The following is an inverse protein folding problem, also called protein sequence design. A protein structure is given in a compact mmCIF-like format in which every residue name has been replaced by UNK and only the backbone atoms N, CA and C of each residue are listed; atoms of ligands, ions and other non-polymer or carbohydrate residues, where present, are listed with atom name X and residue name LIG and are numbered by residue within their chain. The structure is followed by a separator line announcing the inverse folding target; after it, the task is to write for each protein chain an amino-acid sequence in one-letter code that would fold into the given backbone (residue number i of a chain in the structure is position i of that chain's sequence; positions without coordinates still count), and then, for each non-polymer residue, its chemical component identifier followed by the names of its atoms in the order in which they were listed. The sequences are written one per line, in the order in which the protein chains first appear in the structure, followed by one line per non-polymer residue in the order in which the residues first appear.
data_IF_023423577291
#
_entry.id   IF_023423577291
#
_cell.length_a   1.000
_cell.length_b   1.000
_cell.length_c   1.000
_cell.angle_alpha   90.00
_cell.angle_beta   90.00
_cell.angle_gamma   90.00
#
_symmetry.space_group_name_H-M   'P 1'
#
loop_
_entity.id
_entity.type
_entity.pdbx_description
1 polymer ?
#
# COMPACT_ATOMS: atom_id res chain seq x y z
N UNK A 1 2.06 26.40 -16.52
CA UNK A 1 0.89 27.35 -17.20
C UNK A 1 1.91 28.24 -17.91
N UNK A 2 1.61 28.24 -18.99
CA UNK A 2 2.34 29.38 -19.85
C UNK A 2 1.58 30.10 -21.19
N UNK A 3 1.95 31.45 -21.13
CA UNK A 3 1.73 31.99 -21.99
C UNK A 3 2.89 32.55 -23.06
N UNK A 4 2.60 32.53 -24.37
CA UNK A 4 3.64 33.22 -25.43
C UNK A 4 2.85 33.79 -26.39
N UNK A 5 3.64 34.86 -26.32
CA UNK A 5 2.81 35.92 -27.52
C UNK A 5 3.90 36.77 -28.24
N UNK A 6 3.35 37.31 -29.20
CA UNK A 6 4.33 37.94 -30.44
C UNK A 6 4.07 39.55 -29.80
N UNK A 7 5.30 39.99 -29.33
CA UNK A 7 4.57 41.80 -28.82
C UNK A 7 5.81 42.62 -29.75
N UNK A 8 5.81 42.77 -30.60
CA UNK A 8 6.45 44.28 -31.03
C UNK A 8 6.29 45.99 -30.65
N UNK A 9 7.10 46.27 -30.72
CA UNK A 9 7.05 48.05 -30.28
C UNK A 9 6.06 48.68 -30.27
N UNK A 10 5.09 48.57 -31.80
CA UNK A 10 3.84 49.00 -32.04
C UNK A 10 2.36 48.30 -31.04
N UNK A 11 2.55 47.17 -31.65
CA UNK A 11 1.62 46.43 -30.29
C UNK A 11 1.72 46.69 -28.77
N UNK A 12 2.94 46.81 -28.22
CA UNK A 12 3.37 47.09 -26.86
C UNK A 12 3.17 48.40 -26.31
N UNK A 13 2.47 49.74 -27.60
CA UNK A 13 2.76 50.70 -27.23
C UNK A 13 1.49 51.28 -26.48
N UNK A 14 1.19 52.18 -26.01
CA UNK A 14 -0.49 52.12 -24.79
C UNK A 14 -0.69 50.68 -24.28
N UNK A 15 -0.08 49.53 -23.95
CA UNK A 15 -0.38 48.51 -23.76
C UNK A 15 -0.60 48.04 -22.14
N UNK A 16 -2.21 47.88 -21.88
CA UNK A 16 -1.77 47.64 -20.33
C UNK A 16 -2.27 46.17 -20.39
N UNK A 17 -1.49 45.31 -19.30
CA UNK A 17 -1.71 44.04 -18.66
C UNK A 17 -2.46 43.94 -16.98
N UNK A 18 -3.28 43.69 -16.56
CA UNK A 18 -3.08 42.58 -15.17
C UNK A 18 -2.73 41.30 -15.62
N UNK A 19 -2.43 40.94 -14.25
CA UNK A 19 -1.79 39.51 -14.36
C UNK A 19 -2.61 39.03 -12.52
N UNK A 20 -3.34 38.25 -12.57
CA UNK A 20 -3.64 37.58 -11.45
C UNK A 20 -3.50 36.16 -11.29
N UNK A 21 -2.39 35.57 -10.05
CA UNK A 21 -2.14 34.11 -9.36
C UNK A 21 -3.46 33.94 -8.69
N UNK A 22 -2.92 32.49 -8.85
CA UNK A 22 -4.07 31.80 -8.29
C UNK A 22 -4.74 32.06 -6.66
N UNK A 23 -3.58 32.47 -5.67
CA UNK A 23 -3.36 32.73 -4.22
C UNK A 23 -3.25 34.53 -4.15
N UNK A 24 -4.15 34.79 -5.30
CA UNK A 24 -4.51 36.42 -5.19
C UNK A 24 -3.82 37.41 -5.18
N UNK A 25 -2.50 37.36 -5.75
CA UNK A 25 -1.44 38.54 -6.10
C UNK A 25 -1.83 38.72 -7.50
N UNK A 26 -2.24 40.06 -7.22
CA UNK A 26 -2.49 40.81 -8.45
C UNK A 26 -1.49 42.04 -9.02
N UNK A 27 -1.55 41.99 -9.90
CA UNK A 27 -0.45 43.28 -10.15
C UNK A 27 -1.34 44.30 -12.10
N UNK A 28 -0.82 45.41 -12.24
CA UNK A 28 -1.09 45.81 -13.00
C UNK A 28 -0.13 46.78 -13.41
N UNK A 29 0.16 46.67 -15.29
CA UNK A 29 1.55 47.33 -16.11
C UNK A 29 1.00 47.74 -17.10
N UNK A 30 1.14 49.05 -17.34
CA UNK A 30 1.17 49.53 -18.26
C UNK A 30 2.66 50.35 -19.02
N UNK A 31 2.09 50.21 -20.13
CA UNK A 31 3.13 50.64 -21.12
C UNK A 31 2.82 52.59 -21.49
N UNK A 32 3.75 53.48 -21.64
CA UNK A 32 3.25 54.85 -21.91
C UNK A 32 3.01 54.26 -23.74
N UNK A 33 2.15 55.41 -24.57
CA UNK A 33 2.57 55.31 -25.69
C UNK A 33 4.04 56.01 -26.51
N UNK A 34 4.05 55.16 -27.52
CA UNK A 34 5.41 55.10 -27.82
C UNK A 34 6.52 54.54 -27.56
N UNK A 35 6.60 54.04 -26.17
CA UNK A 35 7.15 53.09 -25.32
C UNK A 35 7.46 51.24 -26.10
N UNK A 36 8.96 51.17 -26.05
CA UNK A 36 9.05 49.65 -26.63
C UNK A 36 8.81 48.62 -25.74
N UNK A 37 8.52 47.23 -26.40
CA UNK A 37 7.89 46.41 -26.08
C UNK A 37 9.30 45.73 -25.02
N UNK A 38 10.56 45.83 -25.20
CA UNK A 38 11.67 45.54 -24.15
C UNK A 38 11.21 46.41 -22.36
N UNK A 39 10.87 47.73 -22.76
CA UNK A 39 10.57 48.71 -21.67
C UNK A 39 9.30 47.76 -20.88
N UNK A 40 8.73 47.38 -21.51
CA UNK A 40 7.20 47.01 -21.17
C UNK A 40 7.55 45.38 -20.49
N UNK A 41 8.28 44.94 -21.58
CA UNK A 41 9.22 43.48 -20.75
C UNK A 41 9.55 43.66 -19.29
N UNK A 42 10.48 44.39 -19.54
CA UNK A 42 11.19 45.02 -17.83
C UNK A 42 10.64 45.77 -17.15
N UNK A 43 8.84 46.35 -16.98
CA UNK A 43 8.22 47.02 -16.15
C UNK A 43 7.73 45.80 -15.70
N UNK A 44 7.23 44.54 -17.06
CA UNK A 44 6.13 44.08 -16.30
C UNK A 44 6.86 42.90 -15.08
N UNK A 45 8.11 42.45 -15.80
CA UNK A 45 9.13 41.29 -15.13
C UNK A 45 9.25 42.20 -13.50
N UNK A 46 9.59 43.50 -13.50
CA UNK A 46 10.02 44.48 -12.39
C UNK A 46 8.40 44.09 -11.21
N UNK A 47 7.32 44.53 -11.68
CA UNK A 47 6.33 43.91 -11.08
C UNK A 47 6.13 43.19 -10.65
N UNK A 48 6.12 41.93 -11.55
CA UNK A 48 6.20 40.52 -10.63
C UNK A 48 6.98 40.24 -9.58
N UNK A 49 8.81 40.38 -10.23
CA UNK A 49 9.06 40.37 -8.47
C UNK A 49 8.98 41.03 -7.60
N UNK A 50 8.48 42.43 -7.49
CA UNK A 50 8.38 43.46 -6.29
C UNK A 50 7.04 42.76 -5.86
N UNK A 51 6.15 42.07 -6.44
CA UNK A 51 4.42 41.88 -5.61
C UNK A 51 4.70 40.03 -5.31
N UNK A 52 6.32 39.48 -5.27
CA UNK A 52 6.82 38.11 -5.11
C UNK A 52 6.02 37.04 -5.96
N UNK A 53 5.14 37.38 -6.84
CA UNK A 53 4.86 36.16 -7.71
C UNK A 53 5.16 35.51 -8.53
N UNK A 54 4.67 33.92 -8.27
CA UNK A 54 5.76 32.48 -8.49
C UNK A 54 5.52 32.84 -10.71
N UNK A 55 5.67 33.68 -10.96
CA UNK A 55 5.14 33.56 -11.95
C UNK A 55 6.86 34.38 -12.73
N UNK A 56 7.34 33.94 -13.45
CA UNK A 56 8.64 33.64 -14.74
C UNK A 56 8.52 34.59 -16.31
N UNK A 57 8.72 35.66 -15.87
CA UNK A 57 8.73 36.64 -17.26
C UNK A 57 10.18 36.56 -17.92
N UNK A 58 10.11 36.18 -19.32
CA UNK A 58 10.76 36.09 -20.79
C UNK A 58 10.82 36.99 -21.87
N UNK A 59 11.30 37.69 -21.99
CA UNK A 59 10.69 38.21 -23.58
C UNK A 59 12.25 38.23 -24.10
N UNK A 60 11.85 37.81 -25.54
CA UNK A 60 13.26 37.46 -26.70
C UNK A 60 12.80 38.57 -27.46
N UNK A 61 13.90 39.56 -27.45
CA UNK A 61 14.20 40.48 -28.97
C UNK A 61 14.22 40.35 -30.23
N UNK A 62 15.04 39.35 -30.33
CA UNK A 62 15.67 39.33 -31.55
C UNK A 62 14.07 38.52 -32.44
N UNK A 63 12.78 37.70 -31.42
CA UNK A 63 12.11 36.94 -32.03
C UNK A 63 10.43 37.68 -31.54
N UNK A 64 11.11 39.09 -30.86
CA UNK A 64 10.10 39.88 -30.51
C UNK A 64 8.63 38.96 -29.35
N UNK A 65 9.18 38.06 -28.62
CA UNK A 65 8.44 37.64 -27.98
C UNK A 65 8.57 37.29 -26.66
N UNK A 66 7.19 37.56 -25.93
CA UNK A 66 6.67 37.39 -24.83
C UNK A 66 6.40 36.26 -23.97
N UNK A 67 6.99 35.59 -23.09
CA UNK A 67 6.89 34.44 -22.60
C UNK A 67 6.25 34.46 -20.77
N UNK A 68 5.10 34.29 -20.22
CA UNK A 68 4.83 34.20 -19.01
C UNK A 68 4.76 33.28 -18.78
N UNK A 69 5.45 32.20 -17.71
CA UNK A 69 5.34 30.81 -16.87
C UNK A 69 4.90 31.02 -15.58
N UNK A 70 4.53 30.17 -15.17
CA UNK A 70 4.20 30.04 -13.39
C UNK A 70 5.39 28.70 -12.84
N UNK A 71 5.90 29.42 -12.40
CA UNK A 71 7.26 28.67 -11.57
C UNK A 71 6.80 26.99 -11.21
N UNK A 72 5.54 26.83 -10.83
CA UNK A 72 4.92 25.94 -10.04
C UNK A 72 4.41 25.01 -11.17
N UNK A 73 4.22 23.28 -11.11
CA UNK A 73 3.28 22.76 -11.61
C UNK A 73 2.15 22.37 -10.90
N UNK A 74 1.43 21.55 -11.67
CA UNK A 74 -0.06 21.21 -10.77
C UNK A 74 -1.25 21.74 -11.84
N UNK A 75 -2.22 21.16 -11.81
CA UNK A 75 -4.16 21.58 -11.97
C UNK A 75 -4.66 22.95 -11.72
N UNK A 76 -3.76 23.10 -10.25
CA UNK A 76 -4.19 23.99 -9.60
C UNK A 76 -3.48 25.12 -8.91
N UNK A 77 -2.06 24.88 -10.24
CA UNK A 77 -1.10 26.27 -10.25
C UNK A 77 -1.40 27.32 -11.42
N UNK A 78 -1.82 28.61 -11.75
CA UNK A 78 -2.13 28.91 -12.86
C UNK A 78 -1.99 30.94 -12.61
N UNK A 79 -2.10 31.45 -14.03
CA UNK A 79 -2.88 32.30 -13.84
C UNK A 79 -3.46 33.19 -14.74
N UNK A 80 -4.21 34.31 -14.36
CA UNK A 80 -5.01 34.89 -15.20
C UNK A 80 -4.48 35.99 -15.72
N UNK A 81 -4.24 35.86 -16.96
CA UNK A 81 -3.90 37.35 -17.89
C UNK A 81 -5.42 38.12 -18.24
N UNK A 82 -5.48 39.26 -18.31
CA UNK A 82 -6.23 40.75 -18.96
C UNK A 82 -5.39 41.84 -19.35
N UNK A 83 -5.96 41.73 -20.71
CA UNK A 83 -5.01 42.73 -22.15
C UNK A 83 -5.88 43.72 -21.82
N UNK A 84 -5.39 45.46 -22.69
CA UNK A 84 -6.22 46.29 -23.04
C UNK A 84 -6.25 46.21 -24.43
N UNK A 85 -5.94 45.34 -25.69
CA UNK A 85 -5.88 45.11 -26.45
C UNK A 85 -6.06 44.02 -26.69
N UNK A 86 -7.17 43.96 -28.56
CA UNK A 86 -7.06 42.82 -28.99
C UNK A 86 -6.17 41.86 -29.57
N UNK A 87 -5.72 40.57 -29.43
CA UNK A 87 -5.18 39.77 -30.56
C UNK A 87 -3.55 40.28 -30.38
N UNK A 88 -3.02 40.85 -29.23
CA UNK A 88 -1.55 41.01 -28.74
C UNK A 88 -1.63 39.95 -27.68
N UNK A 89 -1.52 40.36 -26.75
CA UNK A 89 -1.65 39.52 -25.53
C UNK A 89 -2.51 38.44 -25.19
N UNK A 90 -3.74 38.56 -25.59
CA UNK A 90 -5.29 38.04 -25.11
C UNK A 90 -5.60 38.02 -26.30
N UNK A 91 -6.72 37.04 -26.31
CA UNK A 91 -7.51 37.16 -27.81
C UNK A 91 -8.46 38.42 -27.97
N UNK A 92 -9.02 38.86 -26.25
CA UNK A 92 -10.60 39.33 -26.47
C UNK A 92 -9.98 40.53 -25.20
N UNK A 93 -9.90 41.64 -25.36
CA UNK A 93 -9.52 43.13 -24.70
C UNK A 93 -10.51 42.76 -23.49
N UNK A 94 -9.73 43.47 -22.38
CA UNK A 94 -10.53 43.41 -21.40
C UNK A 94 -11.42 42.02 -20.69
N UNK A 95 -11.37 40.98 -21.32
CA UNK A 95 -11.96 39.87 -20.95
C UNK A 95 -10.45 38.82 -19.83
N UNK A 96 -10.70 38.47 -18.72
CA UNK A 96 -9.68 37.37 -18.25
C UNK A 96 -9.22 36.22 -18.93
N UNK A 97 -8.36 35.64 -19.16
CA UNK A 97 -7.82 34.44 -20.12
C UNK A 97 -7.18 33.86 -18.81
N UNK A 98 -7.88 32.60 -18.23
CA UNK A 98 -7.16 31.71 -17.47
C UNK A 98 -6.57 30.63 -17.98
N UNK A 99 -5.29 30.75 -17.61
CA UNK A 99 -3.82 29.91 -18.50
C UNK A 99 -3.44 28.81 -16.52
N UNK A 100 -3.92 27.53 -16.76
CA UNK A 100 -3.67 26.39 -15.83
C UNK A 100 -2.29 25.59 -15.93
N UNK A 101 -2.02 25.05 -15.26
CA UNK A 101 -0.67 24.41 -15.56
C UNK A 101 -1.35 23.12 -15.26
N UNK A 102 -0.26 22.15 -15.83
CA UNK A 102 -0.67 20.76 -15.88
C UNK A 102 0.06 19.95 -15.15
N UNK A 103 -0.65 18.31 -14.56
CA UNK A 103 -0.19 17.59 -13.38
C UNK A 103 0.72 16.62 -14.77
N UNK A 104 1.87 16.13 -14.40
CA UNK A 104 3.34 15.30 -15.37
C UNK A 104 1.90 14.13 -14.95
N UNK A 105 2.32 13.26 -16.02
CA UNK A 105 1.40 11.79 -16.46
C UNK A 105 2.22 10.95 -16.85
N UNK A 106 2.51 9.78 -16.64
CA UNK A 106 2.84 8.25 -16.51
C UNK A 106 2.67 7.29 -16.13
N UNK A 107 3.94 5.91 -16.53
CA UNK A 107 3.40 5.05 -15.64
C UNK A 107 4.85 5.01 -14.39
N UNK A 108 4.44 4.16 -13.34
CA UNK A 108 5.68 3.65 -12.44
C UNK A 108 5.96 2.29 -13.06
N UNK A 109 7.03 2.19 -13.37
CA UNK A 109 7.02 0.23 -13.32
C UNK A 109 5.94 -0.31 -14.21
N UNK A 110 5.82 0.55 -15.40
CA UNK A 110 4.52 0.03 -16.69
C UNK A 110 3.12 0.05 -15.83
N UNK A 111 3.40 0.14 -14.61
CA UNK A 111 2.11 0.35 -14.22
C UNK A 111 1.38 1.82 -13.57
N UNK A 112 -0.05 1.68 -13.80
CA UNK A 112 -0.70 3.56 -14.22
C UNK A 112 -0.60 3.96 -12.68
N UNK A 113 -0.35 5.50 -12.72
CA UNK A 113 -0.15 6.49 -11.80
C UNK A 113 -1.13 7.82 -11.90
N UNK A 114 -1.38 8.37 -10.69
CA UNK A 114 -1.79 9.30 -10.57
C UNK A 114 -0.63 10.53 -10.65
N UNK A 115 -0.95 11.79 -11.32
CA UNK A 115 0.26 12.76 -11.36
C UNK A 115 -0.78 14.06 -10.33
N UNK A 116 -0.22 14.55 -9.56
CA UNK A 116 0.17 15.68 -8.77
C UNK A 116 1.14 16.87 -8.92
N UNK A 117 0.61 18.12 -9.88
CA UNK A 117 2.34 18.82 -10.20
C UNK A 117 3.53 17.97 -10.65
N UNK A 118 4.52 17.77 -9.83
CA UNK A 118 5.51 17.12 -10.37
C UNK A 118 5.60 15.32 -9.52
N UNK A 119 4.64 15.04 -8.90
CA UNK A 119 4.53 13.87 -8.09
C UNK A 119 3.46 12.78 -8.95
N UNK A 120 4.23 11.46 -9.10
CA UNK A 120 3.24 10.32 -9.71
C UNK A 120 3.56 10.02 -8.54
N UNK A 121 2.00 9.28 -8.20
CA UNK A 121 1.51 8.05 -7.35
C UNK A 121 1.30 7.16 -7.67
N UNK A 122 1.70 5.63 -7.46
CA UNK A 122 1.67 4.92 -8.26
C UNK A 122 -0.08 4.34 -8.02
N UNK A 123 -1.01 3.65 -8.47
CA UNK A 123 -2.65 3.72 -8.05
C UNK A 123 -3.12 2.51 -7.19
N UNK A 124 -3.89 3.16 -6.52
CA UNK A 124 -4.51 2.20 -5.66
C UNK A 124 -4.78 0.35 -6.22
N UNK A 125 -4.41 -0.54 -5.87
CA UNK A 125 -3.92 -1.83 -6.09
C UNK A 125 -3.10 -2.29 -7.58
N UNK A 126 -2.01 -1.23 -7.56
CA UNK A 126 -0.97 -1.76 -7.90
C UNK A 126 -0.07 -2.85 -7.48
N UNK A 127 0.07 -3.84 -8.62
CA UNK A 127 0.86 -5.20 -7.71
C UNK A 127 2.14 -4.35 -7.37
N UNK A 128 2.90 -3.67 -7.61
CA UNK A 128 4.06 -3.35 -7.59
C UNK A 128 4.68 -1.65 -7.16
N UNK A 129 3.45 -0.83 -7.55
CA UNK A 129 3.48 0.52 -7.28
C UNK A 129 2.90 1.09 -6.62
N UNK A 130 1.45 0.52 -5.76
CA UNK A 130 0.35 1.10 -5.33
C UNK A 130 1.09 2.03 -4.11
N UNK A 131 0.34 3.24 -3.97
CA UNK A 131 1.04 4.21 -2.84
C UNK A 131 2.51 4.16 -3.03
N UNK A 132 3.29 4.06 -4.12
CA UNK A 132 4.57 4.35 -4.42
C UNK A 132 4.37 5.77 -4.90
N UNK A 133 5.19 6.92 -4.14
CA UNK A 133 4.76 7.66 -4.75
C UNK A 133 6.26 8.56 -5.50
N UNK A 134 6.49 9.43 -6.46
CA UNK A 134 7.94 9.44 -6.96
C UNK A 134 7.70 10.99 -7.55
N UNK A 135 9.11 11.96 -6.95
CA UNK A 135 8.78 13.22 -7.84
C UNK A 135 9.73 13.18 -8.86
N UNK A 136 8.96 13.85 -9.82
CA UNK A 136 9.51 14.09 -11.37
C UNK A 136 10.62 15.52 -11.77
N UNK A 137 12.09 15.34 -11.51
CA UNK A 137 12.86 16.59 -11.55
C UNK A 137 13.40 16.95 -12.75
N UNK A 138 13.13 16.65 -13.79
CA UNK A 138 13.34 16.11 -15.25
C UNK A 138 12.86 17.59 -16.19
N UNK A 139 13.82 17.77 -17.39
CA UNK A 139 12.96 18.82 -18.02
C UNK A 139 12.72 18.27 -19.29
N UNK A 140 12.68 16.89 -19.72
CA UNK A 140 12.16 16.18 -20.83
C UNK A 140 11.44 15.50 -21.18
N UNK A 141 10.71 15.11 -21.80
CA UNK A 141 9.38 13.51 -21.80
C UNK A 141 9.88 12.08 -22.32
N UNK A 142 9.47 11.26 -21.38
CA UNK A 142 9.97 9.95 -22.12
C UNK A 142 10.40 8.81 -20.46
N UNK A 143 11.42 8.21 -20.75
CA UNK A 143 11.86 7.41 -19.48
C UNK A 143 12.46 8.23 -18.67
N UNK A 144 12.12 8.77 -17.74
CA UNK A 144 13.21 9.64 -16.53
C UNK A 144 14.09 9.34 -16.05
N UNK A 145 13.94 7.62 -15.49
CA UNK A 145 15.01 6.86 -14.84
C UNK A 145 14.40 5.61 -14.57
N UNK A 146 15.31 4.88 -13.85
CA UNK A 146 14.56 3.97 -12.97
C UNK A 146 14.97 4.03 -11.24
N UNK A 147 13.53 4.02 -10.69
CA UNK A 147 13.74 3.62 -9.07
C UNK A 147 13.77 2.07 -8.37
N UNK A 148 14.74 2.15 -7.87
CA UNK A 148 14.78 0.46 -7.25
C UNK A 148 14.40 1.08 -5.59
N UNK A 149 12.99 0.17 -5.41
CA UNK A 149 12.72 0.34 -4.31
C UNK A 149 13.13 -1.40 -3.62
N UNK A 150 13.99 -1.67 -2.67
CA UNK A 150 13.85 -2.54 -1.66
C UNK A 150 13.18 -2.64 -1.24
N UNK A 151 11.75 -3.24 -0.59
CA UNK A 151 10.80 -3.68 -0.13
C UNK A 151 10.98 -4.71 1.06
N UNK A 152 12.13 -4.46 2.15
CA UNK A 152 12.32 -5.68 3.00
C UNK A 152 11.15 -6.03 3.93
N UNK A 153 10.07 -6.09 3.78
CA UNK A 153 8.51 -6.19 4.43
C UNK A 153 9.22 -7.09 5.36
N UNK A 154 8.56 -7.37 7.05
CA UNK A 154 8.24 -8.29 7.73
C UNK A 154 7.56 -8.98 7.04
N UNK A 155 7.85 -10.35 7.09
CA UNK A 155 6.65 -11.71 6.76
C UNK A 155 6.76 -12.84 7.76
N UNK A 156 5.24 -12.77 8.00
CA UNK A 156 4.64 -13.51 8.96
C UNK A 156 3.92 -14.81 8.47
N UNK A 157 3.88 -16.07 8.99
CA UNK A 157 3.11 -16.73 8.66
C UNK A 157 2.46 -17.21 9.25
N UNK A 158 0.94 -16.70 8.26
CA UNK A 158 -0.40 -16.64 9.07
C UNK A 158 -0.85 -17.92 9.40
N UNK A 159 -0.96 -18.85 8.60
CA UNK A 159 -1.84 -19.80 8.45
C UNK A 159 -0.89 -21.31 8.10
N UNK A 160 -1.54 -22.85 8.21
CA UNK A 160 -0.93 -24.07 7.00
C UNK A 160 -0.27 -23.97 5.54
N UNK A 161 -0.77 -23.37 5.38
CA UNK A 161 -0.29 -23.38 3.49
C UNK A 161 0.73 -22.62 3.60
N UNK A 162 1.98 -22.95 2.59
CA UNK A 162 3.15 -22.22 2.49
C UNK A 162 2.55 -20.69 1.80
N UNK A 163 1.64 -20.38 1.53
CA UNK A 163 1.33 -18.75 0.57
C UNK A 163 0.97 -18.07 1.83
N UNK A 164 0.13 -18.80 2.58
CA UNK A 164 -0.88 -17.48 3.71
C UNK A 164 0.11 -17.59 4.65
N UNK A 165 0.34 -15.66 3.60
CA UNK A 165 1.41 -14.91 4.52
C UNK A 165 1.08 -13.36 4.92
N UNK A 166 1.19 -13.12 6.02
CA UNK A 166 1.04 -11.47 6.58
C UNK A 166 2.23 -10.98 5.75
N UNK A 167 2.22 -9.57 5.06
CA UNK A 167 3.54 -9.12 4.61
C UNK A 167 3.37 -7.35 5.09
N UNK A 168 4.47 -7.55 5.84
CA UNK A 168 4.10 -5.60 6.25
C UNK A 168 5.28 -5.06 5.86
N UNK A 169 5.06 -3.67 5.21
CA UNK A 169 6.12 -2.82 4.54
C UNK A 169 6.36 -2.01 5.92
N UNK A 170 7.59 -1.43 6.26
CA UNK A 170 7.75 -0.17 7.30
C UNK A 170 8.95 0.83 6.42
N UNK A 171 8.69 1.80 6.15
CA UNK A 171 9.16 2.93 5.35
C UNK A 171 10.74 3.11 6.43
N UNK A 172 11.43 3.52 6.40
CA UNK A 172 12.53 3.81 6.56
C UNK A 172 12.99 4.98 8.28
N UNK A 173 12.73 4.80 8.88
CA UNK A 173 13.32 5.26 10.54
C UNK A 173 14.36 6.04 9.93
N UNK A 174 15.43 6.09 9.08
CA UNK A 174 16.80 6.69 9.26
C UNK A 174 16.35 8.68 9.12
N UNK A 175 17.29 9.14 10.04
CA UNK A 175 17.20 10.57 10.05
C UNK A 175 17.95 11.13 8.86
N UNK A 176 18.06 10.80 7.58
CA UNK A 176 18.36 11.18 6.03
C UNK A 176 16.64 10.93 5.64
N UNK A 177 15.62 10.48 5.86
CA UNK A 177 14.65 9.86 5.13
C UNK A 177 13.57 10.52 5.85
N UNK A 178 13.40 10.72 7.66
CA UNK A 178 12.47 11.20 8.11
C UNK A 178 11.99 12.99 8.07
N UNK A 179 11.14 13.81 8.27
CA UNK A 179 11.16 14.88 8.16
C UNK A 179 11.62 15.60 7.17
N UNK A 180 10.69 15.37 5.79
CA UNK A 180 11.43 15.55 4.47
C UNK A 180 10.48 16.02 3.62
N UNK A 181 10.18 17.28 2.93
CA UNK A 181 8.77 18.29 2.32
C UNK A 181 8.48 19.12 2.72
N UNK A 182 9.02 19.69 4.04
CA UNK A 182 8.27 20.68 5.09
C UNK A 182 9.74 21.83 4.90
N UNK A 183 8.30 22.82 4.21
CA UNK A 183 8.58 24.02 4.03
C UNK A 183 9.25 24.42 5.30
N UNK A 184 10.62 25.44 4.81
CA UNK A 184 11.69 25.90 5.85
C UNK A 184 12.32 26.75 5.12
N UNK A 185 13.10 27.99 5.91
CA UNK A 185 13.48 28.78 5.13
C UNK A 185 14.98 28.72 5.34
N UNK A 186 15.51 27.72 6.78
CA UNK A 186 16.86 27.39 6.43
C UNK A 186 17.52 26.25 5.72
N UNK A 187 16.61 25.49 4.86
CA UNK A 187 16.82 25.00 3.87
C UNK A 187 17.08 23.74 4.37
N UNK A 188 16.78 22.92 5.06
CA UNK A 188 16.50 21.89 5.97
C UNK A 188 16.45 20.69 5.02
N UNK A 189 16.42 19.86 4.10
CA UNK A 189 16.35 18.72 3.66
C UNK A 189 15.59 17.38 4.70
N UNK A 190 15.75 17.10 5.64
CA UNK A 190 15.67 16.31 6.35
C UNK A 190 16.22 15.93 8.09
N UNK A 191 16.10 15.47 9.09
CA UNK A 191 16.40 15.46 9.74
C UNK A 191 18.20 15.17 10.46
N UNK A 192 18.84 14.65 9.51
CA UNK A 192 20.27 14.69 9.50
C UNK A 192 20.81 16.48 9.46
N UNK A 193 19.92 16.81 9.06
CA UNK A 193 21.10 18.26 8.17
C UNK A 193 20.36 19.32 9.85
N UNK A 194 19.48 19.13 10.63
CA UNK A 194 19.03 20.20 11.56
C UNK A 194 20.86 20.71 12.42
N UNK A 195 20.42 22.18 12.41
CA UNK A 195 21.59 23.13 12.76
C UNK A 195 19.87 24.27 14.06
N UNK A 196 21.05 24.48 14.88
CA UNK A 196 20.92 24.78 15.98
C UNK A 196 21.54 26.15 16.52
N UNK A 197 22.14 27.01 15.44
CA UNK A 197 22.98 28.10 15.61
C UNK A 197 22.52 29.55 15.60
N UNK A 198 20.97 29.31 14.97
CA UNK A 198 20.43 30.53 15.06
C UNK A 198 18.91 30.19 15.58
N UNK A 199 18.24 31.72 16.38
CA UNK A 199 16.61 31.04 16.27
C UNK A 199 15.70 30.58 15.66
N UNK A 200 16.12 30.76 13.80
CA UNK A 200 15.02 30.54 12.58
C UNK A 200 15.54 29.22 12.31
N UNK A 201 16.98 28.74 12.51
CA UNK A 201 17.34 27.31 12.04
C UNK A 201 16.49 26.38 13.66
N UNK A 202 16.50 27.36 14.55
CA UNK A 202 15.63 26.34 15.72
C UNK A 202 14.16 26.22 15.84
N UNK A 203 13.24 27.07 15.20
CA UNK A 203 11.93 27.08 14.10
C UNK A 203 11.76 26.34 13.77
N UNK A 204 12.73 25.98 12.74
CA UNK A 204 12.61 25.28 11.34
C UNK A 204 12.82 23.70 11.49
N UNK A 205 13.73 23.68 12.40
CA UNK A 205 13.60 22.58 13.29
C UNK A 205 12.88 21.70 13.79
N UNK A 206 11.89 22.32 14.54
CA UNK A 206 10.92 21.77 15.47
C UNK A 206 9.62 21.64 14.18
N UNK A 207 9.80 21.86 13.27
CA UNK A 207 8.83 21.74 11.89
C UNK A 207 9.51 20.46 11.15
N UNK A 208 10.56 20.30 11.48
CA UNK A 208 10.85 19.14 10.56
C UNK A 208 10.71 17.73 11.54
N UNK A 209 10.72 17.76 13.01
CA UNK A 209 10.87 17.38 13.86
C UNK A 209 9.81 17.00 14.44
N UNK A 210 8.27 17.88 14.35
CA UNK A 210 6.67 17.50 14.33
C UNK A 210 6.18 16.63 13.23
N UNK A 211 6.81 16.83 11.77
CA UNK A 211 6.99 16.08 10.91
C UNK A 211 7.10 14.38 11.11
N UNK A 212 8.39 14.54 11.62
CA UNK A 212 8.86 13.44 11.83
C UNK A 212 8.07 12.13 12.42
N UNK A 213 8.08 13.14 13.71
CA UNK A 213 7.04 12.48 14.86
C UNK A 213 6.14 11.94 14.30
N UNK A 214 4.46 12.61 13.11
CA UNK A 214 3.69 12.22 12.92
C UNK A 214 3.67 11.08 12.09
N UNK A 215 5.12 10.88 11.03
CA UNK A 215 5.37 9.94 10.31
C UNK A 215 5.54 8.67 10.65
N UNK A 216 6.00 8.97 12.46
CA UNK A 216 6.66 7.49 13.02
C UNK A 216 5.33 7.15 13.94
N UNK A 217 4.46 8.00 14.30
CA UNK A 217 3.10 8.26 14.64
C UNK A 217 2.28 6.99 13.80
N UNK A 218 2.27 7.58 12.21
CA UNK A 218 1.28 6.63 11.47
C UNK A 218 1.73 5.55 11.16
N UNK A 219 3.21 4.86 11.48
CA UNK A 219 3.96 3.91 10.96
C UNK A 219 3.40 2.94 12.28
N UNK A 220 3.53 3.40 13.85
CA UNK A 220 2.71 2.81 14.93
C UNK A 220 1.90 2.15 14.92
N UNK A 221 0.82 3.87 14.07
CA UNK A 221 -0.64 2.96 14.58
C UNK A 221 -0.96 2.17 12.84
N UNK A 222 -0.34 1.71 11.91
CA UNK A 222 -0.13 1.18 11.20
C UNK A 222 -0.16 0.06 11.74
N UNK A 223 1.38 -0.62 12.47
CA UNK A 223 1.34 -1.93 13.16
C UNK A 223 0.62 -1.94 14.23
N UNK A 224 0.62 -0.91 14.80
CA UNK A 224 -0.75 -1.88 16.11
C UNK A 224 -2.16 -2.33 15.24
N UNK A 225 -2.98 -1.59 14.43
CA UNK A 225 -3.99 -2.33 13.34
C UNK A 225 -3.79 -3.26 12.87
N UNK A 226 -2.48 -3.89 12.31
CA UNK A 226 -2.14 -4.86 11.85
C UNK A 226 -1.92 -6.03 13.24
N UNK A 227 -1.56 -5.82 14.09
CA UNK A 227 -1.31 -6.78 15.14
C UNK A 227 -2.78 -6.60 15.45
N UNK A 228 -3.95 -5.62 16.06
CA UNK A 228 -4.97 -6.11 16.67
C UNK A 228 -5.82 -6.48 15.74
N UNK A 229 -5.74 -6.41 14.23
CA UNK A 229 -6.72 -6.99 13.46
C UNK A 229 -6.27 -8.13 12.49
N UNK A 230 -5.25 -8.32 12.62
CA UNK A 230 -4.25 -9.21 11.67
C UNK A 230 -4.46 -10.25 12.59
N UNK A 231 -3.21 -9.89 13.08
CA UNK A 231 -2.61 -11.10 13.65
C UNK A 231 -3.01 -11.86 15.18
N UNK A 232 -3.63 -10.79 15.69
CA UNK A 232 -4.71 -11.61 17.24
C UNK A 232 -5.75 -11.92 16.69
N UNK A 233 -6.46 -11.59 15.49
CA UNK A 233 -7.81 -12.21 14.88
C UNK A 233 -7.39 -14.00 14.51
N UNK A 234 -6.58 -13.60 13.55
CA UNK A 234 -5.88 -14.67 13.10
C UNK A 234 -5.05 -16.00 14.06
N UNK A 235 -4.16 -15.61 15.15
CA UNK A 235 -4.34 -16.24 16.50
C UNK A 235 -5.43 -16.83 16.92
N UNK A 236 -6.60 -15.99 17.15
CA UNK A 236 -7.83 -16.44 17.79
C UNK A 236 -8.48 -17.48 17.25
N UNK A 237 -8.29 -17.48 15.46
CA UNK A 237 -9.26 -18.54 14.63
C UNK A 237 -8.30 -19.72 14.44
N UNK A 238 -6.82 -19.38 14.52
CA UNK A 238 -6.10 -21.19 14.35
C UNK A 238 -6.41 -21.68 15.71
N UNK A 239 -6.48 -20.82 17.27
CA UNK A 239 -6.87 -21.51 18.83
C UNK A 239 -8.09 -22.51 18.29
N UNK A 240 -9.63 -21.70 17.90
CA UNK A 240 -10.61 -22.48 17.79
C UNK A 240 -10.42 -23.81 16.61
N UNK A 241 -9.64 -23.45 15.46
CA UNK A 241 -9.68 -24.28 14.68
C UNK A 241 -8.95 -25.54 14.93
N UNK A 242 -7.85 -25.36 16.02
CA UNK A 242 -6.75 -26.43 16.94
C UNK A 242 -7.95 -27.25 17.85
N UNK A 243 -8.55 -26.30 18.44
CA UNK A 243 -9.89 -27.01 19.49
C UNK A 243 -10.50 -28.05 18.46
N UNK A 244 -11.28 -26.97 17.81
CA UNK A 244 -11.99 -28.21 17.14
C UNK A 244 -11.02 -29.61 16.20
N UNK A 245 -10.35 -29.50 16.14
CA UNK A 245 -9.45 -30.57 14.99
C UNK A 245 -9.19 -31.57 16.23
N UNK A 246 -9.14 -30.81 17.44
CA UNK A 246 -8.00 -32.05 18.36
C UNK A 246 -9.72 -32.50 18.93
N UNK A 247 -10.97 -32.03 19.05
CA UNK A 247 -12.12 -32.71 19.26
C UNK A 247 -12.64 -33.40 18.27
N UNK A 248 -12.32 -33.47 16.75
CA UNK A 248 -12.63 -34.52 15.84
C UNK A 248 -11.88 -35.31 16.23
N UNK A 249 -10.35 -35.39 16.01
CA UNK A 249 -9.13 -36.30 16.37
C UNK A 249 -10.06 -37.18 17.38
N UNK A 250 -10.02 -36.47 18.80
CA UNK A 250 -10.75 -37.23 19.81
C UNK A 250 -11.74 -38.20 19.28
N UNK A 251 -13.07 -37.56 19.05
CA UNK A 251 -13.93 -38.26 18.65
C UNK A 251 -13.94 -39.81 17.64
N UNK A 252 -13.12 -39.28 16.38
CA UNK A 252 -12.30 -40.22 15.36
C UNK A 252 -11.77 -41.65 16.83
N UNK A 253 -10.75 -41.52 17.63
CA UNK A 253 -9.95 -41.85 17.84
C UNK A 253 -11.43 -43.04 19.29
N UNK A 254 -12.01 -42.02 19.93
CA UNK A 254 -12.80 -43.04 20.41
C UNK A 254 -13.77 -43.59 19.85
N UNK A 255 -14.19 -43.27 18.75
CA UNK A 255 -15.18 -44.58 17.54
C UNK A 255 -14.25 -45.53 17.00
N UNK A 256 -12.97 -45.34 17.25
CA UNK A 256 -12.10 -46.38 16.78
C UNK A 256 -11.55 -47.38 17.79
N UNK A 257 -11.29 -46.89 19.11
CA UNK A 257 -11.28 -47.28 20.04
C UNK A 257 -12.62 -48.07 20.53
N UNK A 258 -13.72 -47.73 20.85
CA UNK A 258 -15.35 -48.34 20.93
C UNK A 258 -15.35 -49.78 19.95
N UNK A 259 -14.89 -49.20 18.46
CA UNK A 259 -15.26 -50.27 17.88
C UNK A 259 -14.19 -51.82 18.13
N UNK A 260 -12.96 -51.47 18.23
CA UNK A 260 -11.92 -52.19 18.44
C UNK A 260 -12.62 -52.88 20.12
N UNK A 261 -13.04 -52.25 20.76
CA UNK A 261 -13.58 -52.45 22.33
C UNK A 261 -14.29 -54.27 21.95
N UNK A 262 -15.45 -53.15 20.95
CA UNK A 262 -16.38 -54.62 20.81
C UNK A 262 -16.32 -55.04 19.82
N UNK A 263 -15.15 -55.44 19.15
CA UNK A 263 -14.45 -56.82 18.26
C UNK A 263 -14.11 -57.49 19.35
N UNK A 264 -12.74 -56.83 20.48
CA UNK A 264 -12.14 -57.85 21.71
C UNK A 264 -13.29 -58.51 22.51
N UNK A 265 -14.43 -57.67 23.03
CA UNK A 265 -14.95 -58.30 23.64
C UNK A 265 -15.99 -59.56 22.90
N UNK A 266 -16.49 -59.03 21.48
CA UNK A 266 -16.78 -60.49 21.19
C UNK A 266 -16.43 -61.79 21.22
N UNK A 267 -14.73 -61.32 20.28
CA UNK A 267 -13.82 -62.47 20.33
C UNK A 267 -13.50 -63.29 21.48
N UNK A 268 -13.66 -62.06 23.07
CA UNK A 268 -13.86 -62.90 24.11
C UNK A 268 -14.92 -63.85 24.27
N UNK A 269 -16.10 -63.34 24.29
CA UNK A 269 -17.43 -63.84 24.41
C UNK A 269 -17.25 -65.02 23.29
N UNK A 270 -17.03 -65.44 22.29
CA UNK A 270 -16.33 -66.45 20.90
C UNK A 270 -15.32 -67.04 21.69
N UNK A 271 -14.61 -67.21 22.60
CA UNK A 271 -13.82 -67.93 22.95
C UNK A 271 -14.25 -68.61 24.36
N UNK A 272 -15.25 -68.04 24.92
CA UNK A 272 -15.57 -68.12 26.16
C UNK A 272 -16.78 -69.23 25.83
N UNK A 273 -17.52 -68.90 24.93
CA UNK A 273 -19.00 -69.54 24.52
C UNK A 273 -18.10 -70.95 23.79
N UNK A 274 -17.11 -71.00 22.83
CA UNK A 274 -16.63 -71.99 22.15
C UNK A 274 -15.77 -72.84 23.27
N UNK A 275 -15.45 -72.70 24.14
CA UNK A 275 -14.79 -73.12 25.62
C UNK A 275 -16.44 -74.09 26.84
N UNK A 276 -17.24 -73.26 26.80
CA UNK A 276 -18.13 -74.02 27.05
C UNK A 276 -19.03 -74.88 26.46
N UNK A 277 -19.18 -74.54 25.01
CA UNK A 277 -19.90 -75.07 23.95
C UNK A 277 -18.64 -76.88 24.30
N UNK A 278 -17.37 -76.83 23.55
CA UNK A 278 -16.70 -77.99 24.47
C UNK A 278 -16.83 -78.60 25.40
N UNK A 279 -16.99 -78.12 26.35
CA UNK A 279 -17.49 -78.40 27.98
C UNK A 279 -18.78 -79.51 27.82
N UNK A 280 -20.04 -78.65 27.41
CA UNK A 280 -21.29 -79.25 26.91
C UNK A 280 -21.29 -80.61 25.91
N UNK A 281 -20.36 -80.33 24.94
CA UNK A 281 -20.21 -81.73 23.98
C UNK A 281 -19.67 -83.01 25.21
N UNK A 282 -18.73 -82.20 25.93
CA UNK A 282 -17.93 -83.29 26.45
C UNK A 282 -18.76 -84.14 27.47
N UNK A 283 -20.01 -83.43 28.15
CA UNK A 283 -20.59 -83.83 29.20
C UNK A 283 -21.83 -84.38 28.59
N UNK A 284 -22.29 -84.25 27.39
CA UNK A 284 -23.70 -84.23 26.43
C UNK A 284 -22.94 -86.23 25.81
N UNK A 285 -21.36 -86.05 25.19
CA UNK A 285 -21.16 -87.36 25.23
C UNK A 285 -20.74 -88.50 26.06
N UNK A 286 -20.45 -87.94 27.04
CA UNK A 286 -20.31 -88.73 28.43
C UNK A 286 -21.80 -89.16 29.01
N UNK A 287 -23.04 -88.55 28.84
CA UNK A 287 -24.20 -89.39 28.72
C UNK A 287 -25.08 -90.16 27.67
N UNK A 288 -24.15 -89.78 26.55
CA UNK A 288 -24.21 -90.97 25.49
C UNK A 288 -24.05 -91.94 26.09
N UNK A 289 -22.64 -92.27 26.62
CA UNK A 289 -22.03 -93.17 26.72
C UNK A 289 -22.63 -94.03 27.78
N UNK A 290 -23.26 -93.52 28.88
CA UNK A 290 -24.07 -93.61 29.96
C UNK A 290 -25.02 -94.44 29.69
N UNK A 291 -25.66 -94.05 29.06
CA UNK A 291 -27.06 -94.60 28.13
C UNK A 291 -26.01 -95.98 27.46
N UNK A 292 -25.66 -95.91 26.82
CA UNK A 292 -25.29 -96.75 25.72
C UNK A 292 -24.72 -97.76 27.32
N UNK A 293 -23.91 -97.63 28.05
CA UNK A 293 -23.27 -98.76 29.30
C UNK A 293 -24.04 -99.06 30.23
N UNK A 294 -25.53 -98.33 30.33
CA UNK A 294 -26.74 -98.71 31.35
C UNK A 294 -27.78 -99.42 30.61
N UNK A 295 -28.01 -98.88 29.18
CA UNK A 295 -29.08 -99.72 28.48
C UNK A 295 -28.12 -101.17 27.50
N UNK A 296 -26.95 -101.51 28.41
CA UNK A 296 -26.76 -103.01 27.92
C UNK A 296 -27.25 -103.82 29.76
N UNK A 297 -28.33 -104.73 29.35
CA UNK A 297 -28.54 -106.02 30.37
C UNK A 297 -28.13 -106.61 29.32
N UNK A 298 -27.15 -107.69 30.01
CA UNK A 298 -26.95 -108.99 29.90
C UNK A 298 -25.04 -108.45 28.96
N UNK A 299 -24.19 -108.83 30.14
CA UNK A 299 -22.58 -108.43 29.51
C UNK A 299 -21.90 -110.06 29.22
N UNK A 300 -21.27 -109.50 28.04
CA UNK A 300 -20.46 -110.55 27.85
C UNK A 300 -19.00 -108.92 26.84
N UNK A 301 -18.20 -109.08 26.86
CA UNK A 301 -17.03 -110.20 26.79
C UNK A 301 -15.36 -109.70 27.12
N UNK A 302 -15.10 -110.35 27.74
CA UNK A 302 -13.77 -110.38 28.04
C UNK A 302 -12.66 -111.12 26.32
N UNK A 303 -11.13 -110.74 26.41
CA UNK A 303 -10.57 -111.22 25.55
C UNK A 303 -10.42 -109.61 24.69
N UNK A 304 -8.83 -109.44 24.90
CA UNK A 304 -7.53 -110.05 24.96
C UNK A 304 -6.43 -109.22 25.93
N UNK A 305 -5.75 -110.36 26.41
CA UNK A 305 -4.69 -109.87 27.30
C UNK A 305 -3.62 -110.18 27.08
N UNK A 306 -2.66 -109.56 27.04
CA UNK A 306 -1.03 -109.40 26.39
C UNK A 306 -0.61 -109.18 24.91
N UNK A 307 -0.53 -108.20 24.67
CA UNK A 307 0.98 -107.18 24.10
C UNK A 307 1.23 -106.24 24.39
#
# INVERSE_FOLDING_TARGET
ATLTADLDDDDASGLQITLEEEDGAVIRVSNPEGATAVGFAKRLQKAVLEANMNLNIRFDADDEELTIEHREYGLTKGFTVTGTKDDVIVDNAFEPELLLGRDIKGTINDEPADGDGLILTGEYNNEKTSGLSVAFLGDGTGNAGSVTVAQNSLKFQAGASADEKIVIALNSTHSTVLGRGVDNTSGFENLSQISLKSTQEAIDAIRLVDEALDQLLSMRSQLGSVQKHTLETNISVLRNTVENLTAAESSIRDTDMALEMVNFTKNQIITEAAAAAVAQSNQTATRVLRLLFNNNPHGHWSFFRDH
#
